data_IF_105089224167
#
_entry.id   IF_105089224167
#
_cell.length_a   1.000
_cell.length_b   1.000
_cell.length_c   1.000
_cell.angle_alpha   90.00
_cell.angle_beta   90.00
_cell.angle_gamma   90.00
#
_symmetry.space_group_name_H-M   'P 1'
#
loop_
_entity.id
_entity.type
_entity.pdbx_description
1 polymer ?
#
# COMPACT_ATOMS: atom_id res chain seq x y z
N UNK A 1 -11.91 63.27 15.68
CA UNK A 1 -11.80 62.25 16.92
C UNK A 1 -12.70 61.36 16.07
N UNK A 2 -13.22 61.08 15.01
CA UNK A 2 -13.80 60.04 14.58
C UNK A 2 -13.75 58.88 13.99
N UNK A 3 -12.51 59.14 13.08
CA UNK A 3 -11.74 58.17 12.52
C UNK A 3 -11.10 57.24 13.16
N UNK A 4 -10.47 57.63 14.49
CA UNK A 4 -10.15 56.88 15.35
C UNK A 4 -10.64 55.38 16.49
N UNK A 5 -11.74 56.29 16.30
CA UNK A 5 -12.95 54.83 17.20
C UNK A 5 -13.54 54.08 15.79
N UNK A 6 -13.44 54.52 14.47
CA UNK A 6 -13.86 53.58 13.71
C UNK A 6 -12.93 52.37 13.61
N UNK A 7 -11.34 52.95 13.40
CA UNK A 7 -10.33 51.47 13.36
C UNK A 7 -10.38 50.82 15.28
N UNK A 8 -10.34 51.28 16.02
CA UNK A 8 -10.57 50.14 17.15
C UNK A 8 -12.09 49.80 17.45
N UNK A 9 -13.48 50.03 16.56
CA UNK A 9 -14.69 49.33 16.82
C UNK A 9 -14.14 48.16 15.86
N UNK A 10 -13.42 48.56 14.59
CA UNK A 10 -13.34 47.27 13.97
C UNK A 10 -12.00 46.25 13.82
N UNK A 11 -10.75 47.14 14.59
CA UNK A 11 -10.04 46.06 15.22
C UNK A 11 -10.89 45.09 16.42
N UNK A 12 -11.55 45.79 17.50
CA UNK A 12 -12.25 44.99 18.33
C UNK A 12 -13.16 43.51 17.94
N UNK A 13 -14.40 44.55 17.08
CA UNK A 13 -14.63 43.28 16.30
C UNK A 13 -14.21 41.92 15.51
N UNK A 14 -13.17 42.38 15.23
CA UNK A 14 -12.14 41.17 14.09
C UNK A 14 -11.69 40.44 15.32
N UNK A 15 -10.77 40.67 16.34
CA UNK A 15 -10.63 39.70 17.65
C UNK A 15 -11.64 38.90 17.98
N UNK A 16 -12.87 39.86 18.48
CA UNK A 16 -14.13 39.21 18.93
C UNK A 16 -14.70 38.08 17.75
N UNK A 17 -14.44 38.16 16.80
CA UNK A 17 -14.86 37.39 15.63
C UNK A 17 -13.85 35.36 15.89
N UNK A 18 -12.60 35.88 15.73
CA UNK A 18 -11.41 35.10 15.73
C UNK A 18 -12.08 34.15 17.29
N UNK A 19 -12.23 34.87 17.97
CA UNK A 19 -12.51 33.95 19.47
C UNK A 19 -14.03 32.72 19.40
N UNK A 20 -14.62 33.43 18.31
CA UNK A 20 -16.32 32.92 18.68
C UNK A 20 -15.82 31.27 17.61
N UNK A 21 -14.90 31.35 16.37
CA UNK A 21 -14.62 30.30 15.44
C UNK A 21 -14.20 29.25 16.53
N UNK A 22 -13.06 29.28 16.90
CA UNK A 22 -12.63 27.95 17.34
C UNK A 22 -13.36 27.55 18.93
N UNK A 23 -14.64 28.45 19.17
CA UNK A 23 -15.73 27.63 20.00
C UNK A 23 -16.37 27.18 19.32
N UNK A 24 -16.69 27.64 18.28
CA UNK A 24 -18.15 26.93 17.34
C UNK A 24 -17.62 25.66 16.70
N UNK A 25 -16.80 25.30 16.60
CA UNK A 25 -16.46 23.80 15.86
C UNK A 25 -17.09 22.81 16.94
N UNK A 26 -16.52 23.16 18.46
CA UNK A 26 -17.52 21.60 19.02
C UNK A 26 -18.89 21.44 19.10
N UNK A 27 -19.58 22.24 18.52
CA UNK A 27 -21.25 22.18 18.42
C UNK A 27 -21.26 21.75 16.85
N UNK A 28 -20.28 21.54 15.92
CA UNK A 28 -21.03 21.19 14.44
C UNK A 28 -19.58 19.71 14.47
N UNK A 29 -19.42 19.12 15.48
CA UNK A 29 -18.86 17.76 15.58
C UNK A 29 -19.91 16.68 16.36
N UNK A 30 -20.37 16.07 15.46
CA UNK A 30 -21.86 14.79 15.67
C UNK A 30 -21.52 14.21 17.04
N UNK A 31 -20.27 13.76 17.06
CA UNK A 31 -19.73 12.62 17.68
C UNK A 31 -18.71 13.04 18.95
N UNK A 32 -18.73 12.20 20.13
CA UNK A 32 -17.84 12.35 21.13
C UNK A 32 -16.96 10.87 21.63
N UNK A 33 -15.90 11.00 22.26
CA UNK A 33 -15.21 9.51 23.06
C UNK A 33 -14.37 10.37 24.16
N UNK A 34 -14.41 9.28 25.28
CA UNK A 34 -13.55 9.51 25.87
C UNK A 34 -11.89 9.52 26.11
N UNK A 35 -10.56 10.49 26.14
CA UNK A 35 -9.71 9.61 25.53
C UNK A 35 -8.64 9.46 27.21
N UNK A 36 -7.83 8.94 27.15
CA UNK A 36 -7.20 8.30 28.16
C UNK A 36 -5.79 7.72 28.03
N UNK A 37 -4.70 7.92 28.49
CA UNK A 37 -3.35 6.60 28.56
C UNK A 37 -4.23 5.24 28.30
N UNK A 38 -3.34 4.72 27.89
CA UNK A 38 -2.95 3.47 27.93
C UNK A 38 -2.17 2.55 28.74
N UNK A 39 -1.31 3.17 29.43
CA UNK A 39 -0.07 2.94 29.96
C UNK A 39 1.02 4.06 29.66
N UNK A 40 1.89 3.47 30.27
CA UNK A 40 3.69 4.39 30.56
C UNK A 40 3.64 5.18 30.74
N UNK A 41 4.70 6.33 30.20
CA UNK A 41 4.71 8.01 30.36
C UNK A 41 5.47 8.45 29.42
N UNK A 42 5.34 9.28 29.05
CA UNK A 42 6.10 10.11 27.47
C UNK A 42 5.40 11.51 27.53
N UNK A 43 6.12 11.89 26.73
CA UNK A 43 5.85 13.26 26.58
C UNK A 43 5.32 13.71 25.43
N UNK A 44 4.82 13.01 24.59
CA UNK A 44 4.13 12.75 22.80
C UNK A 44 3.38 11.53 23.15
N UNK A 45 2.06 11.79 23.28
CA UNK A 45 0.82 11.17 23.44
C UNK A 45 0.27 10.73 21.55
N UNK A 46 0.01 9.04 21.81
CA UNK A 46 -0.18 8.64 20.62
C UNK A 46 -1.52 7.89 20.87
N UNK A 47 -2.68 7.95 19.77
CA UNK A 47 -3.69 7.72 19.95
C UNK A 47 -4.22 7.29 18.52
N UNK A 48 -4.30 6.27 18.17
CA UNK A 48 -4.99 5.25 16.86
C UNK A 48 -6.27 5.33 16.62
N UNK A 49 -6.63 5.21 15.28
CA UNK A 49 -7.81 6.06 14.92
C UNK A 49 -8.43 4.49 15.11
N UNK A 50 -9.50 4.43 14.95
CA UNK A 50 -10.30 3.43 15.26
C UNK A 50 -11.19 3.14 14.13
N UNK A 51 -11.67 1.52 13.70
CA UNK A 51 -13.06 1.87 12.55
C UNK A 51 -14.10 2.58 12.55
N UNK A 52 -14.73 2.87 13.99
CA UNK A 52 -15.36 4.14 14.30
C UNK A 52 -15.40 5.06 13.57
N UNK A 53 -14.36 5.84 13.98
CA UNK A 53 -13.70 7.19 13.40
C UNK A 53 -13.63 7.13 12.14
N UNK A 54 -13.02 6.24 11.50
CA UNK A 54 -12.93 5.96 10.43
C UNK A 54 -14.16 6.04 9.52
N UNK A 55 -15.14 5.65 9.84
CA UNK A 55 -17.05 5.35 8.97
C UNK A 55 -17.31 6.88 9.22
N UNK A 56 -17.38 7.93 10.43
CA UNK A 56 -17.77 9.20 10.73
C UNK A 56 -17.20 10.17 10.44
N UNK A 57 -15.69 10.04 9.77
CA UNK A 57 -14.94 10.88 9.25
C UNK A 57 -14.70 10.97 7.68
N UNK A 58 -14.81 11.95 7.15
CA UNK A 58 -14.48 12.14 6.07
C UNK A 58 -12.85 12.83 5.87
N UNK A 59 -12.60 13.62 6.34
CA UNK A 59 -11.50 14.17 6.13
C UNK A 59 -10.84 14.10 8.02
N UNK A 60 -9.34 12.96 7.59
CA UNK A 60 -9.16 12.42 8.61
C UNK A 60 -8.01 14.32 9.71
N UNK A 61 -8.29 15.08 8.75
CA UNK A 61 -7.12 16.18 9.35
C UNK A 61 -7.87 17.43 9.80
N UNK A 62 -8.99 17.63 9.50
CA UNK A 62 -10.67 18.41 9.40
C UNK A 62 -11.42 18.45 10.58
N UNK A 63 -11.97 16.83 10.25
CA UNK A 63 -12.86 16.64 11.07
C UNK A 63 -12.62 16.08 12.50
N UNK A 64 -11.58 16.53 13.13
CA UNK A 64 -11.46 16.03 14.33
C UNK A 64 -10.99 17.34 15.44
N UNK A 65 -11.85 17.19 16.47
CA UNK A 65 -10.86 17.90 18.21
C UNK A 65 -10.84 17.16 19.32
N UNK A 66 -9.84 17.65 19.85
CA UNK A 66 -9.00 17.66 21.05
C UNK A 66 -10.07 18.21 22.36
N UNK A 67 -10.28 17.75 23.18
CA UNK A 67 -10.34 18.95 24.81
C UNK A 67 -9.63 18.26 25.54
N UNK A 68 -9.65 19.23 26.21
CA UNK A 68 -9.24 18.46 27.78
C UNK A 68 -10.14 18.83 28.57
N UNK A 69 -9.77 18.61 30.18
CA UNK A 69 -10.99 18.20 31.36
C UNK A 69 -11.83 19.73 31.87
N UNK A 70 -11.17 21.24 30.79
CA UNK A 70 -11.85 22.04 31.19
C UNK A 70 -12.01 22.67 29.63
N UNK A 71 -12.81 21.82 28.80
CA UNK A 71 -12.88 22.21 27.66
C UNK A 71 -12.14 23.09 26.48
N UNK A 72 -11.00 23.07 26.85
CA UNK A 72 -10.00 23.94 26.20
C UNK A 72 -9.57 22.95 25.41
N UNK A 73 -9.51 23.48 23.47
CA UNK A 73 -8.91 22.47 22.41
C UNK A 73 -7.13 22.05 22.79
N UNK A 74 -7.02 21.34 22.40
CA UNK A 74 -5.88 20.54 22.62
C UNK A 74 -5.07 20.52 21.17
N UNK A 75 -3.80 20.97 20.83
CA UNK A 75 -3.43 20.30 19.68
C UNK A 75 -2.79 19.22 19.27
N UNK A 76 -3.37 18.78 18.35
CA UNK A 76 -2.89 17.64 17.48
C UNK A 76 -2.28 17.70 15.94
N UNK A 77 -1.30 16.43 15.84
CA UNK A 77 -1.22 16.41 14.44
C UNK A 77 -1.72 14.75 13.55
N UNK A 78 -1.92 14.94 12.54
CA UNK A 78 -2.23 13.42 11.82
C UNK A 78 -1.25 12.93 11.08
N UNK A 79 -0.82 11.25 11.83
CA UNK A 79 0.49 11.01 10.96
C UNK A 79 -0.05 9.62 10.77
N UNK A 80 0.65 8.68 9.42
CA UNK A 80 0.76 7.42 9.88
C UNK A 80 1.60 6.96 10.23
N UNK A 81 1.14 5.28 10.68
CA UNK A 81 2.09 4.70 11.17
C UNK A 81 3.19 4.48 10.28
N UNK A 82 4.26 4.22 10.55
CA UNK A 82 5.68 3.90 10.39
C UNK A 82 5.89 1.97 10.63
N UNK A 83 6.55 1.92 10.26
CA UNK A 83 7.69 0.56 10.77
C UNK A 83 8.84 0.95 11.49
N UNK A 84 9.17 0.53 12.12
CA UNK A 84 10.32 0.38 12.83
C UNK A 84 11.90 0.65 11.27
N UNK A 85 12.67 2.01 11.16
CA UNK A 85 13.80 1.45 9.99
C UNK A 85 14.38 0.25 10.22
N UNK A 86 14.14 -0.24 9.01
CA UNK A 86 15.02 -1.69 9.27
C UNK A 86 16.55 -1.85 8.29
N UNK A 87 17.32 -2.22 8.49
CA UNK A 87 18.29 -2.53 8.25
C UNK A 87 18.44 -3.72 7.19
N UNK A 88 18.33 -3.44 6.16
CA UNK A 88 18.24 -4.60 5.12
C UNK A 88 19.77 -4.59 4.51
N UNK A 89 20.07 -5.97 4.15
CA UNK A 89 21.17 -6.06 3.56
C UNK A 89 21.26 -5.69 2.16
N UNK A 90 21.75 -4.69 1.55
CA UNK A 90 21.68 -5.00 -0.15
C UNK A 90 22.85 -5.75 -0.55
N UNK A 91 22.47 -5.69 -2.03
CA UNK A 91 24.15 -6.64 -2.64
C UNK A 91 24.01 -6.21 -3.55
N UNK A 92 25.58 -5.90 -3.82
CA UNK A 92 26.05 -5.28 -5.01
C UNK A 92 26.98 -6.59 -5.92
N UNK A 93 26.52 -6.13 -7.03
CA UNK A 93 27.66 -7.38 -8.21
C UNK A 93 29.06 -7.23 -7.94
N UNK A 94 29.85 -8.45 -8.07
CA UNK A 94 31.02 -8.15 -8.52
C UNK A 94 31.28 -9.04 -9.44
N UNK A 95 33.02 -8.68 -10.18
CA UNK A 95 33.02 -8.94 -11.54
C UNK A 95 33.41 -10.62 -10.96
N UNK A 96 32.38 -11.53 -11.78
CA UNK A 96 32.44 -12.56 -12.03
C UNK A 96 32.41 -13.25 -13.87
N UNK A 97 32.66 -14.57 -14.04
CA UNK A 97 33.18 -14.95 -15.23
C UNK A 97 32.90 -16.75 -15.29
N UNK A 98 31.69 -17.04 -15.98
CA UNK A 98 32.03 -18.16 -16.37
C UNK A 98 33.00 -19.15 -16.94
N UNK A 99 34.03 -19.86 -16.53
CA UNK A 99 35.32 -20.77 -16.84
C UNK A 99 34.50 -21.71 -17.19
N UNK A 100 33.86 -22.81 -17.16
CA UNK A 100 33.51 -24.41 -17.20
C UNK A 100 31.78 -24.42 -17.61
N UNK A 101 31.72 -24.68 -18.88
CA UNK A 101 30.40 -25.38 -18.71
C UNK A 101 30.09 -26.80 -19.00
N UNK A 102 29.89 -27.52 -18.06
CA UNK A 102 29.69 -29.28 -18.39
C UNK A 102 28.23 -29.34 -18.06
N UNK A 103 28.26 -31.28 -18.52
CA UNK A 103 26.80 -31.31 -18.06
C UNK A 103 27.07 -33.22 -17.93
N UNK A 104 26.11 -32.88 -16.86
CA UNK A 104 26.19 -34.50 -15.93
C UNK A 104 24.61 -34.97 -15.69
N UNK A 105 24.19 -35.82 -16.88
CA UNK A 105 23.06 -36.20 -17.16
C UNK A 105 22.15 -35.07 -17.45
N UNK A 106 21.07 -34.97 -17.17
CA UNK A 106 20.04 -34.16 -17.26
C UNK A 106 20.61 -32.76 -16.60
N UNK A 107 21.97 -32.28 -16.02
CA UNK A 107 22.21 -31.61 -14.73
C UNK A 107 23.30 -30.38 -15.72
N UNK A 108 22.97 -28.98 -15.87
CA UNK A 108 23.29 -28.32 -16.42
C UNK A 108 24.59 -27.68 -15.06
N UNK A 109 25.76 -27.75 -15.62
CA UNK A 109 27.08 -27.33 -14.80
C UNK A 109 28.11 -25.96 -15.25
N UNK A 110 27.77 -25.04 -14.13
CA UNK A 110 28.35 -23.61 -14.91
C UNK A 110 29.19 -23.64 -13.26
N UNK A 111 30.69 -23.38 -13.70
CA UNK A 111 31.77 -23.11 -12.79
C UNK A 111 32.09 -21.48 -13.02
N UNK A 112 31.79 -20.82 -11.78
CA UNK A 112 32.09 -19.41 -11.90
C UNK A 112 33.18 -18.84 -11.04
N UNK A 113 34.20 -17.94 -11.13
CA UNK A 113 35.15 -17.80 -10.65
C UNK A 113 34.76 -16.14 -9.91
N UNK A 114 35.44 -16.07 -9.03
CA UNK A 114 35.41 -15.10 -8.23
C UNK A 114 36.23 -13.98 -7.83
N UNK A 115 37.30 -13.70 -8.91
CA UNK A 115 38.09 -12.49 -8.96
C UNK A 115 38.64 -12.03 -7.18
N UNK A 116 37.60 -11.44 -7.14
CA UNK A 116 37.16 -10.56 -6.13
C UNK A 116 37.72 -10.50 -4.50
N UNK A 117 37.88 -12.05 -4.58
CA UNK A 117 37.60 -12.72 -3.04
C UNK A 117 36.67 -12.11 -2.16
N UNK A 118 35.92 -11.45 -2.91
CA UNK A 118 34.11 -11.16 -1.71
C UNK A 118 33.80 -12.18 -1.36
N UNK A 119 32.78 -12.16 -0.13
CA UNK A 119 32.07 -13.55 0.51
C UNK A 119 30.63 -12.74 -0.58
N UNK A 120 30.24 -13.97 -1.01
CA UNK A 120 29.27 -14.13 -1.92
C UNK A 120 27.90 -14.94 -0.94
N UNK A 121 26.73 -13.86 -1.01
CA UNK A 121 25.48 -14.14 -0.06
C UNK A 121 24.68 -14.75 -1.28
N UNK A 122 24.56 -13.89 -2.60
CA UNK A 122 23.87 -14.40 -3.07
C UNK A 122 24.28 -15.07 -4.83
N UNK A 123 23.47 -15.32 -5.91
CA UNK A 123 23.69 -15.73 -7.21
C UNK A 123 22.67 -15.16 -7.72
N UNK A 124 22.64 -14.57 -8.99
CA UNK A 124 21.64 -14.23 -10.35
C UNK A 124 22.34 -15.11 -11.00
N UNK A 125 20.88 -15.96 -12.02
CA UNK A 125 21.45 -16.26 -13.10
C UNK A 125 20.55 -15.70 -14.04
N UNK A 126 21.45 -15.22 -14.99
CA UNK A 126 21.05 -14.43 -16.40
C UNK A 126 20.68 -14.93 -17.80
N UNK A 127 19.32 -15.12 -18.47
CA UNK A 127 18.58 -15.79 -19.62
C UNK A 127 17.96 -15.39 -19.71
N UNK A 128 17.90 -15.07 -21.34
CA UNK A 128 16.97 -14.55 -22.02
C UNK A 128 15.64 -15.76 -22.40
N UNK A 129 15.80 -16.67 -22.03
CA UNK A 129 14.78 -17.75 -22.16
C UNK A 129 13.57 -17.47 -21.07
N UNK A 130 12.37 -17.44 -21.64
CA UNK A 130 11.42 -17.38 -20.66
C UNK A 130 10.59 -18.53 -20.39
N UNK A 131 9.33 -18.66 -19.82
CA UNK A 131 8.69 -20.01 -19.52
C UNK A 131 9.24 -21.30 -19.46
N UNK A 132 9.93 -21.43 -18.37
CA UNK A 132 10.69 -22.19 -18.24
C UNK A 132 10.80 -22.82 -16.56
N UNK A 133 10.51 -23.94 -15.93
CA UNK A 133 10.86 -24.41 -14.38
C UNK A 133 11.62 -25.53 -14.26
N UNK A 134 12.70 -25.02 -13.59
CA UNK A 134 14.05 -25.88 -13.24
C UNK A 134 14.35 -26.21 -11.77
N UNK A 135 15.54 -26.63 -11.58
CA UNK A 135 16.12 -26.75 -10.02
C UNK A 135 17.11 -25.68 -10.05
N UNK A 136 17.90 -25.26 -8.83
CA UNK A 136 19.30 -24.73 -9.20
C UNK A 136 19.83 -25.26 -7.81
N UNK A 137 21.14 -25.46 -7.91
CA UNK A 137 22.10 -25.67 -6.41
C UNK A 137 23.10 -24.64 -7.06
N UNK A 138 23.61 -24.46 -5.46
CA UNK A 138 25.04 -23.73 -5.79
C UNK A 138 25.56 -24.77 -4.34
N UNK A 139 27.27 -24.60 -5.33
CA UNK A 139 28.32 -24.95 -4.60
C UNK A 139 29.69 -23.87 -4.57
N UNK A 140 30.42 -24.58 -3.69
CA UNK A 140 31.49 -23.55 -3.68
C UNK A 140 32.56 -23.71 -3.28
N UNK A 141 34.02 -23.68 -3.99
CA UNK A 141 35.24 -24.41 -3.37
C UNK A 141 36.49 -23.70 -3.91
N UNK A 142 37.53 -23.83 -3.48
CA UNK A 142 38.86 -23.06 -3.49
C UNK A 142 39.29 -23.46 -4.75
N UNK A 143 40.00 -25.09 -5.20
CA UNK A 143 40.49 -25.83 -5.59
C UNK A 143 39.87 -26.31 -6.93
N UNK A 144 38.29 -25.68 -7.16
CA UNK A 144 37.83 -26.38 -8.25
C UNK A 144 37.48 -27.79 -8.52
N UNK A 145 37.89 -28.54 -7.60
CA UNK A 145 38.05 -30.14 -7.58
C UNK A 145 37.38 -30.36 -6.16
N UNK A 146 36.90 -29.76 -5.25
CA UNK A 146 36.60 -29.58 -3.65
C UNK A 146 35.11 -29.26 -3.93
N UNK A 147 33.92 -29.19 -3.82
CA UNK A 147 32.61 -29.09 -3.69
C UNK A 147 32.37 -28.99 -2.41
N UNK A 148 31.42 -27.79 -1.64
CA UNK A 148 30.70 -27.79 -0.44
C UNK A 148 29.33 -27.46 -1.09
N UNK A 149 28.03 -27.93 -0.93
CA UNK A 149 27.00 -27.56 -0.89
C UNK A 149 26.44 -25.97 -0.42
N UNK A 150 26.17 -24.83 -0.61
CA UNK A 150 25.82 -23.87 0.11
C UNK A 150 24.32 -23.13 0.04
N UNK A 151 24.14 -23.73 -0.93
CA UNK A 151 22.13 -23.49 -1.30
C UNK A 151 21.67 -24.71 -2.52
N UNK A 152 20.69 -25.34 -2.13
CA UNK A 152 19.49 -25.66 -2.58
C UNK A 152 19.70 -27.14 -3.02
N UNK A 153 18.51 -28.03 -3.61
CA UNK A 153 18.20 -27.36 -4.70
C UNK A 153 16.78 -26.39 -4.33
N UNK A 154 16.77 -25.22 -5.02
CA UNK A 154 15.44 -24.41 -5.19
C UNK A 154 14.77 -23.94 -6.96
N UNK A 155 13.54 -23.43 -6.53
CA UNK A 155 12.81 -23.41 -7.65
C UNK A 155 13.97 -22.26 -8.14
N UNK A 156 14.41 -22.51 -10.01
CA UNK A 156 14.49 -21.56 -10.76
C UNK A 156 13.99 -21.38 -11.77
N UNK A 157 12.50 -20.62 -11.61
CA UNK A 157 11.53 -20.50 -13.17
C UNK A 157 11.85 -19.09 -13.72
N UNK A 158 10.97 -18.67 -14.74
CA UNK A 158 10.61 -17.43 -15.14
C UNK A 158 9.29 -17.69 -15.91
N UNK A 159 8.52 -17.24 -15.85
CA UNK A 159 6.95 -17.11 -16.21
C UNK A 159 6.51 -15.93 -16.87
N UNK A 160 7.33 -14.92 -16.82
CA UNK A 160 7.03 -13.82 -17.16
C UNK A 160 6.25 -13.33 -18.35
N UNK A 161 5.98 -14.17 -19.22
CA UNK A 161 4.59 -14.08 -20.57
C UNK A 161 3.51 -13.90 -19.81
N UNK A 162 2.81 -14.75 -18.84
CA UNK A 162 2.12 -15.07 -17.99
C UNK A 162 1.98 -14.09 -17.05
N UNK A 163 2.83 -13.90 -16.27
CA UNK A 163 2.56 -12.63 -15.42
C UNK A 163 4.17 -12.66 -14.54
N UNK A 164 4.02 -11.71 -13.08
CA UNK A 164 5.04 -11.22 -12.96
C UNK A 164 5.84 -12.43 -11.87
N UNK A 165 6.17 -13.27 -12.57
CA UNK A 165 6.30 -14.65 -11.94
C UNK A 165 7.74 -14.95 -12.21
N UNK A 166 9.07 -14.77 -12.09
CA UNK A 166 10.69 -14.65 -12.09
C UNK A 166 11.05 -14.83 -10.48
N UNK A 167 12.08 -16.26 -10.75
CA UNK A 167 13.03 -16.49 -9.29
C UNK A 167 13.89 -16.74 -10.45
N UNK A 168 15.40 -16.19 -10.39
CA UNK A 168 16.49 -16.29 -11.15
C UNK A 168 17.47 -15.91 -9.86
N UNK A 169 17.08 -15.60 -8.76
CA UNK A 169 18.41 -15.29 -7.97
C UNK A 169 18.21 -16.56 -6.82
N UNK A 170 18.93 -17.05 -5.77
CA UNK A 170 19.13 -17.78 -4.82
C UNK A 170 20.47 -17.41 -3.88
N UNK A 171 19.75 -16.81 -3.01
CA UNK A 171 20.08 -16.91 -1.65
C UNK A 171 20.76 -17.87 -0.84
N UNK A 172 22.43 -17.33 -0.16
CA UNK A 172 22.82 -18.38 1.26
C UNK A 172 23.47 -17.35 1.91
N UNK A 173 24.05 -18.24 3.00
CA UNK A 173 24.85 -17.18 3.96
C UNK A 173 26.20 -17.26 3.22
N UNK A 174 26.60 -15.70 3.32
CA UNK A 174 27.47 -15.53 2.74
C UNK A 174 29.03 -16.06 2.83
N UNK A 175 29.72 -16.63 2.02
CA UNK A 175 30.90 -17.94 1.94
C UNK A 175 32.19 -16.95 0.90
N UNK A 176 33.49 -17.18 1.54
CA UNK A 176 34.35 -16.80 1.10
C UNK A 176 34.56 -17.86 -0.13
N UNK A 177 34.82 -17.99 -1.40
CA UNK A 177 35.86 -19.04 -2.36
C UNK A 177 35.82 -18.13 -3.61
N UNK A 178 36.92 -18.71 -4.22
CA UNK A 178 37.50 -18.67 -5.10
C UNK A 178 35.99 -19.10 -6.46
N UNK A 179 35.68 -20.10 -6.15
CA UNK A 179 34.77 -20.92 -7.29
C UNK A 179 33.28 -20.89 -6.83
N UNK A 180 32.55 -20.34 -7.67
CA UNK A 180 31.01 -21.69 -7.49
C UNK A 180 30.57 -22.36 -8.60
N UNK A 181 29.91 -23.28 -8.08
CA UNK A 181 29.53 -24.26 -8.74
C UNK A 181 27.56 -23.78 -8.87
N UNK A 182 27.39 -23.58 -10.32
CA UNK A 182 25.91 -23.83 -10.10
C UNK A 182 25.49 -24.88 -11.21
N UNK A 183 24.55 -25.70 -9.94
CA UNK A 183 23.62 -27.04 -11.32
C UNK A 183 22.44 -26.70 -11.40
N UNK A 184 22.35 -26.53 -12.60
CA UNK A 184 20.60 -26.27 -12.87
C UNK A 184 19.82 -27.86 -13.29
N UNK A 185 19.01 -28.10 -12.31
CA UNK A 185 18.28 -29.58 -13.37
C UNK A 185 17.34 -29.46 -13.66
N UNK A 186 16.72 -30.26 -14.83
CA UNK A 186 16.19 -30.26 -15.71
C UNK A 186 16.61 -29.26 -17.22
N UNK A 187 17.74 -29.89 -17.18
CA UNK A 187 18.86 -28.85 -18.12
C UNK A 187 18.50 -28.80 -19.38
N UNK A 188 18.04 -29.96 -19.80
CA UNK A 188 17.59 -30.28 -21.51
C UNK A 188 15.94 -30.80 -21.00
N UNK A 189 15.44 -29.83 -22.49
CA UNK A 189 14.40 -30.77 -21.95
C UNK A 189 13.53 -31.01 -23.74
N UNK A 190 12.69 -31.94 -23.60
CA UNK A 190 12.26 -32.40 -24.81
C UNK A 190 10.74 -31.87 -25.11
N UNK A 191 10.74 -30.54 -25.92
CA UNK A 191 9.27 -30.15 -26.55
C UNK A 191 9.08 -30.63 -27.78
N UNK A 192 7.61 -31.13 -27.70
CA UNK A 192 7.18 -31.52 -29.40
C UNK A 192 6.92 -30.64 -30.44
N UNK A 193 7.77 -30.27 -31.77
CA UNK A 193 7.25 -29.61 -33.01
C UNK A 193 5.87 -29.62 -33.22
N UNK A 194 5.50 -28.35 -33.57
CA UNK A 194 4.35 -28.17 -33.78
C UNK A 194 3.94 -28.81 -34.95
N UNK A 195 5.42 -29.57 -36.17
CA UNK A 195 5.11 -30.69 -36.95
C UNK A 195 4.86 -32.12 -36.50
N UNK A 196 4.20 -32.81 -37.29
CA UNK A 196 4.30 -34.15 -37.26
C UNK A 196 4.79 -34.58 -38.51
N UNK A 197 5.53 -35.82 -38.40
CA UNK A 197 5.48 -36.30 -40.03
C UNK A 197 4.60 -37.75 -40.11
N UNK A 198 3.84 -37.79 -40.96
CA UNK A 198 3.20 -38.67 -41.47
C UNK A 198 4.41 -40.15 -42.42
N UNK A 199 4.05 -41.10 -41.40
CA UNK A 199 4.79 -41.95 -42.73
C UNK A 199 4.18 -43.29 -43.11
N UNK A 200 4.00 -43.09 -44.02
CA UNK A 200 3.04 -43.72 -45.28
C UNK A 200 3.62 -45.32 -46.24
N UNK A 201 3.49 -46.39 -45.40
CA UNK A 201 4.74 -47.41 -45.57
C UNK A 201 2.95 -48.54 -46.29
N UNK A 202 3.24 -49.26 -46.34
CA UNK A 202 2.53 -50.94 -46.50
C UNK A 202 1.48 -51.08 -45.62
N UNK A 203 1.76 -50.48 -45.06
CA UNK A 203 0.51 -50.46 -43.66
C UNK A 203 -0.48 -48.85 -43.00
N UNK A 204 -1.17 -49.07 -42.11
CA UNK A 204 -1.75 -47.45 -41.61
C UNK A 204 -0.48 -46.76 -41.55
N UNK A 205 -1.06 -45.38 -42.21
CA UNK A 205 -0.23 -44.51 -41.61
C UNK A 205 -0.46 -44.08 -40.57
N UNK A 206 1.29 -43.95 -39.97
CA UNK A 206 1.53 -43.39 -38.53
C UNK A 206 1.91 -42.09 -38.16
N UNK A 207 1.31 -41.63 -37.48
CA UNK A 207 1.65 -40.10 -36.84
C UNK A 207 2.74 -40.04 -36.05
N UNK A 208 3.82 -39.63 -36.50
CA UNK A 208 4.95 -39.53 -35.51
C UNK A 208 5.16 -37.96 -35.02
N UNK A 209 5.04 -38.07 -33.30
CA UNK A 209 5.56 -35.99 -33.01
C UNK A 209 7.34 -36.14 -33.25
N UNK A 210 7.54 -35.05 -33.93
CA UNK A 210 8.64 -34.60 -33.65
C UNK A 210 8.99 -34.11 -32.18
N UNK A 211 10.05 -34.20 -32.18
CA UNK A 211 10.53 -33.77 -30.89
C UNK A 211 12.06 -33.09 -31.21
N UNK A 212 12.02 -31.91 -30.44
CA UNK A 212 13.16 -31.00 -29.94
C UNK A 212 13.94 -30.67 -28.56
N UNK A 213 14.60 -30.67 -28.80
CA UNK A 213 15.98 -31.01 -27.28
C UNK A 213 15.66 -29.15 -27.51
N UNK A 214 15.33 -28.95 -26.35
CA UNK A 214 15.81 -27.69 -25.67
C UNK A 214 16.74 -27.09 -24.38
N UNK A 215 17.82 -26.93 -24.76
CA UNK A 215 18.99 -26.85 -23.77
C UNK A 215 18.21 -25.03 -23.08
N UNK A 216 18.31 -24.82 -22.29
CA UNK A 216 18.40 -23.49 -20.96
C UNK A 216 19.83 -22.92 -21.77
N UNK A 217 19.20 -21.29 -22.11
CA UNK A 217 20.39 -20.52 -22.33
C UNK A 217 20.61 -20.10 -21.20
N UNK A 218 22.10 -20.17 -20.52
CA UNK A 218 22.28 -18.82 -19.51
C UNK A 218 23.66 -18.11 -20.09
N UNK A 219 23.38 -16.94 -20.12
CA UNK A 219 23.84 -15.66 -20.61
C UNK A 219 24.97 -15.67 -19.81
N UNK A 220 24.86 -15.14 -18.53
CA UNK A 220 25.88 -15.03 -17.56
C UNK A 220 25.45 -15.69 -16.15
N UNK A 221 25.83 -15.19 -15.22
CA UNK A 221 25.98 -15.98 -13.81
C UNK A 221 26.71 -14.66 -12.75
N UNK A 222 25.83 -13.77 -12.36
CA UNK A 222 26.39 -12.64 -11.45
C UNK A 222 26.11 -13.12 -9.89
N UNK A 223 28.03 -12.63 -9.08
CA UNK A 223 27.86 -13.17 -8.04
C UNK A 223 27.75 -11.75 -6.75
N UNK A 224 27.06 -11.94 -6.06
CA UNK A 224 26.69 -10.75 -5.29
C UNK A 224 27.04 -10.92 -3.95
N UNK A 225 28.05 -9.70 -3.84
CA UNK A 225 28.26 -10.04 -2.29
C UNK A 225 27.10 -9.08 -1.38
N UNK A 226 26.84 -9.27 0.22
CA UNK A 226 26.04 -8.52 1.16
C UNK A 226 27.21 -7.23 1.58
N UNK A 227 25.97 -5.96 1.54
CA UNK A 227 27.04 -4.58 1.78
C UNK A 227 25.76 -4.78 2.90
N UNK A 228 27.03 -3.80 4.14
CA UNK A 228 26.29 -3.53 5.32
C UNK A 228 24.71 -2.61 4.90
N UNK A 229 23.86 -2.81 5.38
CA UNK A 229 22.45 -2.20 4.55
C UNK A 229 22.45 -0.98 5.18
N UNK A 230 22.02 -0.07 4.35
CA UNK A 230 21.54 1.28 4.47
C UNK A 230 20.25 1.16 5.27
N UNK A 231 20.37 2.15 6.46
CA UNK A 231 19.43 2.50 6.96
C UNK A 231 17.85 2.73 6.23
N UNK A 232 16.82 1.63 5.54
CA UNK A 232 15.86 1.96 5.32
C UNK A 232 14.77 2.91 5.85
N UNK A 233 14.47 4.03 5.89
CA UNK A 233 13.18 4.68 6.20
C UNK A 233 12.07 3.65 6.53
N UNK A 234 11.79 4.02 7.51
CA UNK A 234 10.01 3.23 7.92
C UNK A 234 9.09 2.92 7.10
N UNK A 235 9.27 2.08 6.72
CA UNK A 235 7.80 1.95 5.68
C UNK A 235 6.20 1.96 6.29
N UNK A 236 5.23 2.20 5.45
CA UNK A 236 3.41 2.55 6.01
C UNK A 236 3.70 1.15 6.70
N UNK A 237 3.17 1.43 7.81
CA UNK A 237 2.69 -0.15 8.93
C UNK A 237 1.28 -0.25 8.58
N UNK A 238 1.29 -1.25 7.85
CA UNK A 238 -0.06 -2.08 6.96
C UNK A 238 -0.66 -2.66 8.21
N UNK A 239 -2.06 -2.16 8.86
CA UNK A 239 -3.37 -3.05 10.11
C UNK A 239 -4.23 -4.09 8.85
N UNK A 240 -4.45 -5.17 9.58
CA UNK A 240 -5.70 -5.63 8.80
C UNK A 240 -6.91 -4.66 9.09
N UNK A 241 -7.79 -5.05 8.19
CA UNK A 241 -9.18 -4.23 8.80
C UNK A 241 -10.21 -5.17 7.92
N UNK A 242 -11.61 -4.87 8.31
CA UNK A 242 -12.44 -6.19 8.59
C UNK A 242 -13.72 -5.76 6.66
N UNK A 243 -13.76 -6.90 6.61
CA UNK A 243 -14.27 -6.38 5.53
C UNK A 243 -15.65 -7.44 5.46
N UNK A 244 -17.26 -7.00 5.73
CA UNK A 244 -18.09 -7.48 5.51
C UNK A 244 -19.33 -7.92 4.49
N UNK A 245 -18.99 -9.40 4.37
CA UNK A 245 -19.73 -9.83 3.36
C UNK A 245 -21.54 -8.65 3.06
N UNK A 246 -21.30 -8.21 1.56
CA UNK A 246 -23.09 -7.86 1.47
C UNK A 246 -23.68 -8.61 0.07
N UNK A 247 -24.77 -9.45 0.66
CA UNK A 247 -25.40 -10.45 -0.40
C UNK A 247 -24.58 -11.39 -0.29
N UNK A 248 -24.87 -12.31 -1.14
CA UNK A 248 -24.77 -13.68 -1.73
C UNK A 248 -23.63 -13.44 -2.71
N UNK A 249 -22.48 -14.31 -2.48
CA UNK A 249 -21.96 -14.76 -3.39
C UNK A 249 -22.65 -14.77 -4.81
N UNK A 250 -22.68 -14.18 -6.67
CA UNK A 250 -22.87 -14.28 -7.41
C UNK A 250 -22.09 -14.68 -8.63
N UNK A 251 -22.80 -15.24 -9.29
CA UNK A 251 -21.67 -16.04 -10.84
C UNK A 251 -22.90 -15.34 -11.82
N UNK A 252 -21.84 -14.75 -13.00
CA UNK A 252 -22.46 -13.66 -14.14
C UNK A 252 -21.66 -13.49 -14.93
N UNK A 253 -22.17 -14.19 -15.84
CA UNK A 253 -21.07 -13.64 -17.69
C UNK A 253 -19.77 -14.78 -17.26
N UNK A 254 -19.65 -15.37 -16.44
CA UNK A 254 -18.23 -15.90 -16.25
C UNK A 254 -17.30 -15.24 -15.51
N UNK A 255 -17.90 -14.42 -14.97
CA UNK A 255 -17.33 -14.02 -13.72
C UNK A 255 -17.47 -14.84 -12.29
N UNK A 256 -16.83 -14.08 -11.26
CA UNK A 256 -17.19 -14.71 -9.46
C UNK A 256 -17.46 -13.09 -9.34
N UNK A 257 -18.65 -12.68 -8.82
CA UNK A 257 -19.24 -11.29 -7.99
C UNK A 257 -19.08 -11.10 -6.26
N UNK A 258 -17.90 -10.46 -5.51
CA UNK A 258 -18.17 -10.77 -4.28
C UNK A 258 -18.28 -8.71 -3.94
N UNK A 259 -19.33 -8.89 -3.25
CA UNK A 259 -19.58 -7.38 -2.59
C UNK A 259 -19.46 -7.55 -0.98
N UNK A 260 -18.59 -6.14 -0.41
CA UNK A 260 -17.97 -6.41 1.01
C UNK A 260 -18.59 -4.86 1.53
N UNK A 261 -18.55 -4.48 2.42
CA UNK A 261 -19.45 -3.40 3.26
C UNK A 261 -17.98 -3.07 4.19
N UNK A 262 -17.29 -2.16 4.61
CA UNK A 262 -16.21 -1.18 5.06
C UNK A 262 -16.65 -0.33 6.11
N UNK A 263 -15.99 0.43 6.87
CA UNK A 263 -15.85 1.49 7.40
C UNK A 263 -15.57 2.38 7.40
N UNK A 264 -15.10 2.60 5.87
CA UNK A 264 -14.09 3.78 5.26
C UNK A 264 -13.06 3.48 5.64
N UNK A 265 -12.06 2.19 6.30
CA UNK A 265 -10.77 2.63 6.66
C UNK A 265 -9.93 2.95 5.69
N UNK A 266 -8.58 2.92 5.71
CA UNK A 266 -7.80 3.26 4.83
C UNK A 266 -7.35 2.08 4.16
N UNK A 267 -7.69 1.36 2.45
CA UNK A 267 -7.89 0.51 2.42
C UNK A 267 -6.43 0.34 0.88
N UNK A 268 -5.57 -0.21 1.51
CA UNK A 268 -4.23 -0.15 0.53
C UNK A 268 -4.02 -1.18 -0.32
N UNK A 269 -4.59 -2.33 0.08
CA UNK A 269 -4.11 -3.75 -0.50
C UNK A 269 -5.37 -4.66 -0.37
N UNK A 270 -5.83 -5.94 -0.96
CA UNK A 270 -6.53 -6.59 -0.98
C UNK A 270 -5.73 -7.87 -0.87
N UNK A 271 -5.88 -9.02 0.30
CA UNK A 271 -5.32 -10.58 -0.13
C UNK A 271 -6.86 -11.34 -0.56
N UNK A 272 -6.55 -11.63 -1.71
CA UNK A 272 -7.68 -12.62 -2.49
C UNK A 272 -6.77 -14.27 -2.33
N UNK A 273 -7.90 -14.88 -1.81
CA UNK A 273 -7.21 -16.65 -1.53
C UNK A 273 -8.60 -17.41 -1.44
N UNK A 274 -8.02 -19.04 -2.05
CA UNK A 274 -9.04 -19.66 -2.10
C UNK A 274 -8.58 -20.73 -2.03
N UNK A 275 -9.72 -21.97 -1.78
CA UNK A 275 -9.37 -23.40 -1.10
C UNK A 275 -8.84 -24.35 -2.59
N UNK A 276 -9.30 -23.74 -3.81
CA UNK A 276 -8.91 -24.47 -5.08
C UNK A 276 -7.46 -24.77 -5.20
N UNK A 277 -7.11 -25.67 -5.37
CA UNK A 277 -5.63 -25.74 -6.03
C UNK A 277 -5.63 -25.08 -7.51
N UNK A 278 -4.28 -25.14 -7.73
CA UNK A 278 -3.99 -25.10 -9.44
C UNK A 278 -4.72 -24.13 -10.39
N UNK A 279 -4.77 -22.90 -9.78
CA UNK A 279 -5.58 -21.73 -10.57
C UNK A 279 -4.99 -20.87 -11.02
N UNK A 280 -5.06 -20.02 -12.19
CA UNK A 280 -4.27 -18.55 -12.80
C UNK A 280 -5.48 -18.01 -13.29
N UNK A 281 -6.19 -16.87 -12.61
CA UNK A 281 -7.18 -16.03 -13.22
C UNK A 281 -7.09 -14.17 -13.05
N UNK A 282 -7.80 -13.34 -13.11
CA UNK A 282 -7.69 -11.88 -12.85
C UNK A 282 -8.64 -12.07 -11.87
N UNK A 283 -8.49 -10.81 -11.03
CA UNK A 283 -9.12 -10.32 -10.11
C UNK A 283 -8.74 -8.78 -10.53
N UNK A 284 -10.37 -8.24 -10.19
CA UNK A 284 -10.61 -6.70 -10.12
C UNK A 284 -11.30 -6.20 -9.48
N UNK A 285 -10.71 -5.06 -8.68
CA UNK A 285 -11.45 -4.46 -7.70
C UNK A 285 -11.87 -3.23 -7.76
N UNK A 286 -12.86 -3.12 -6.90
CA UNK A 286 -13.77 -1.67 -7.61
C UNK A 286 -14.04 -1.23 -6.17
N UNK A 287 -14.47 0.26 -6.05
CA UNK A 287 -14.92 0.91 -4.87
C UNK A 287 -16.44 1.92 -5.17
N UNK A 288 -17.05 1.54 -4.02
CA UNK A 288 -18.59 2.65 -4.15
C UNK A 288 -18.38 3.46 -2.57
N UNK A 289 -18.82 4.59 -3.65
CA UNK A 289 -19.75 5.54 -2.29
C UNK A 289 -20.78 5.11 -1.80
N UNK A 290 -21.83 4.81 -2.60
CA UNK A 290 -23.36 4.35 -2.45
C UNK A 290 -23.98 2.97 -3.18
N UNK A 291 -22.95 1.88 -2.93
CA UNK A 291 -23.28 0.67 -3.06
C UNK A 291 -23.83 0.30 -4.50
N UNK A 292 -23.86 1.38 -5.33
CA UNK A 292 -24.83 1.37 -6.72
C UNK A 292 -23.54 1.90 -7.63
N UNK A 293 -23.00 2.55 -8.01
CA UNK A 293 -21.92 3.08 -8.67
C UNK A 293 -20.78 2.36 -8.26
N UNK A 294 -19.65 1.57 -9.23
CA UNK A 294 -18.93 1.38 -8.72
C UNK A 294 -17.39 1.76 -9.82
N UNK A 295 -16.42 2.02 -9.19
CA UNK A 295 -15.07 2.90 -9.99
C UNK A 295 -13.90 1.62 -9.70
N UNK A 296 -13.72 1.10 -11.00
CA UNK A 296 -12.47 0.63 -10.94
C UNK A 296 -10.91 0.77 -10.14
N UNK A 297 -10.53 0.28 -9.11
CA UNK A 297 -9.55 0.60 -8.88
C UNK A 297 -7.99 0.14 -9.01
N UNK A 298 -7.73 -1.46 -9.19
CA UNK A 298 -7.33 -2.02 -9.88
C UNK A 298 -7.83 -3.33 -10.01
N UNK A 299 -6.53 -3.84 -10.68
CA UNK A 299 -6.41 -5.28 -11.34
C UNK A 299 -5.06 -6.25 -11.25
N UNK A 300 -5.29 -7.25 -11.18
CA UNK A 300 -3.82 -7.83 -10.63
C UNK A 300 -4.44 -9.84 -10.93
N UNK A 301 -3.08 -10.45 -11.62
CA UNK A 301 -3.54 -12.04 -11.67
C UNK A 301 -3.81 -12.80 -9.99
N UNK A 302 -4.33 -13.40 -10.25
CA UNK A 302 -4.87 -14.28 -8.80
C UNK A 302 -4.14 -15.56 -9.29
N UNK A 303 -3.68 -16.30 -8.51
CA UNK A 303 -3.19 -17.72 -8.79
C UNK A 303 -2.44 -18.40 -7.14
N UNK A 304 -2.74 -19.42 -7.97
CA UNK A 304 -2.50 -20.40 -7.04
C UNK A 304 -1.65 -21.87 -7.58
N UNK A 305 -0.22 -22.45 -7.04
CA UNK A 305 0.23 -23.51 -8.26
C UNK A 305 0.64 -24.11 -7.15
N UNK A 306 -0.30 -25.62 -7.27
CA UNK A 306 0.77 -26.56 -5.56
C UNK A 306 1.25 -27.54 -6.27
N UNK A 307 1.78 -27.55 -7.76
CA UNK A 307 2.55 -28.26 -7.83
C UNK A 307 3.93 -28.01 -7.44
N UNK A 308 4.29 -26.71 -7.34
CA UNK A 308 5.64 -26.19 -6.86
C UNK A 308 4.96 -25.72 -5.72
N UNK A 309 5.48 -26.16 -4.16
CA UNK A 309 5.51 -25.80 -2.99
C UNK A 309 6.18 -24.95 -2.72
N UNK A 310 7.13 -24.47 -3.14
CA UNK A 310 7.72 -23.51 -3.31
C UNK A 310 7.51 -22.00 -3.74
N UNK A 311 6.55 -22.36 -4.69
CA UNK A 311 5.78 -21.14 -4.92
C UNK A 311 4.81 -20.54 -4.19
N UNK A 312 5.14 -19.19 -3.45
CA UNK A 312 4.01 -18.23 -3.01
C UNK A 312 2.41 -18.19 -3.90
N UNK A 313 1.36 -18.38 -3.14
CA UNK A 313 0.14 -17.62 -3.83
C UNK A 313 0.78 -16.34 -4.32
N UNK A 314 -0.29 -16.05 -5.30
CA UNK A 314 -0.46 -14.56 -5.92
C UNK A 314 -0.01 -13.49 -5.05
N UNK A 315 0.69 -12.49 -5.07
CA UNK A 315 1.07 -11.08 -3.95
C UNK A 315 -0.63 -10.49 -4.23
N UNK A 316 -0.83 -10.02 -2.66
CA UNK A 316 -2.06 -8.97 -2.96
C UNK A 316 -2.26 -8.47 -3.34
N UNK A 317 -3.43 -7.52 -4.09
CA UNK A 317 -3.95 -6.87 -5.03
C UNK A 317 -3.70 -5.33 -4.45
N UNK A 318 -2.93 -4.26 -5.01
CA UNK A 318 -2.41 -3.51 -4.67
C UNK A 318 -3.31 -2.19 -5.08
N UNK A 319 -3.69 -1.14 -3.72
CA UNK A 319 -4.59 -0.25 -4.06
C UNK A 319 -3.96 0.83 -4.13
N UNK A 320 -4.24 1.88 -5.04
CA UNK A 320 -4.14 3.39 -4.43
C UNK A 320 -4.62 3.61 -2.56
N UNK A 321 -4.37 3.88 -1.79
CA UNK A 321 -5.50 4.36 -0.35
C UNK A 321 -6.58 5.34 -1.00
N UNK A 322 -7.18 4.20 -0.42
CA UNK A 322 -9.14 4.49 -0.76
C UNK A 322 -9.87 4.36 0.57
N UNK A 323 -10.78 4.90 0.86
CA UNK A 323 -11.62 4.68 1.77
C UNK A 323 -13.32 4.59 1.46
N UNK A 324 -13.68 3.93 0.15
CA UNK A 324 -14.78 3.87 0.52
C UNK A 324 -15.77 3.12 1.36
N UNK A 325 -16.81 2.93 1.30
CA UNK A 325 -18.07 2.25 2.04
C UNK A 325 -17.91 1.20 1.63
N UNK A 326 -18.04 0.80 0.39
CA UNK A 326 -18.33 -0.34 -0.36
C UNK A 326 -16.85 -1.11 -1.39
N UNK A 327 -16.77 -1.83 -1.50
CA UNK A 327 -15.79 -2.55 -2.39
C UNK A 327 -16.30 -4.27 -2.76
N UNK A 328 -16.45 -3.65 -3.96
CA UNK A 328 -16.53 -5.17 -5.36
C UNK A 328 -15.29 -5.39 -5.51
N UNK A 329 -15.81 -7.12 -5.84
CA UNK A 329 -13.99 -7.87 -6.14
C UNK A 329 -14.67 -9.10 -7.30
N UNK A 330 -14.51 -8.68 -8.83
CA UNK A 330 -14.70 -9.81 -9.25
C UNK A 330 -13.74 -10.24 -9.66
N UNK A 331 -13.65 -11.74 -9.82
CA UNK A 331 -12.93 -12.83 -10.72
C UNK A 331 -13.02 -13.53 -11.86
N UNK A 332 -12.53 -13.53 -12.81
CA UNK A 332 -12.71 -13.86 -14.22
C UNK A 332 -12.26 -15.47 -13.94
N UNK A 333 -13.56 -16.28 -14.20
CA UNK A 333 -13.51 -17.47 -14.49
C UNK A 333 -14.00 -17.54 -15.58
N UNK A 334 -13.96 -17.52 -16.83
CA UNK A 334 -14.29 -17.50 -18.27
C UNK A 334 -14.49 -18.98 -18.32
N UNK A 335 -14.56 -19.80 -19.04
CA UNK A 335 -15.21 -21.49 -18.90
C UNK A 335 -14.92 -22.48 -17.86
N UNK A 336 -14.17 -21.95 -17.34
CA UNK A 336 -13.37 -22.44 -16.08
C UNK A 336 -14.43 -22.61 -14.91
N UNK A 337 -14.48 -23.46 -13.78
CA UNK A 337 -15.13 -23.87 -12.71
C UNK A 337 -15.21 -22.39 -12.14
N UNK A 338 -16.00 -21.95 -11.10
CA UNK A 338 -15.79 -20.34 -10.19
C UNK A 338 -14.59 -21.44 -9.12
N UNK A 339 -13.80 -20.77 -8.44
CA UNK A 339 -12.91 -20.76 -7.19
C UNK A 339 -14.09 -20.92 -6.24
N UNK A 340 -13.64 -22.04 -5.39
CA UNK A 340 -13.91 -22.31 -3.63
C UNK A 340 -13.67 -21.68 -2.81
N UNK A 341 -14.48 -20.80 -1.82
CA UNK A 341 -13.96 -20.81 -0.62
C UNK A 341 -13.02 -19.62 -0.65
N UNK A 342 -13.82 -18.83 -1.24
CA UNK A 342 -13.40 -17.24 -1.72
C UNK A 342 -12.85 -16.78 -0.32
N UNK A 343 -11.78 -16.01 0.25
CA UNK A 343 -11.24 -15.05 1.17
C UNK A 343 -10.79 -14.18 0.75
N UNK A 344 -11.38 -12.65 1.52
CA UNK A 344 -10.77 -11.31 0.91
C UNK A 344 -10.62 -10.64 2.33
N UNK A 345 -8.74 -10.69 2.55
CA UNK A 345 -8.74 -9.81 3.89
C UNK A 345 -8.13 -8.48 3.03
N UNK A 346 -8.88 -7.31 3.84
CA UNK A 346 -8.09 -6.16 3.42
C UNK A 346 -6.76 -5.53 4.70
N UNK A 347 -6.22 -5.03 3.99
CA UNK A 347 -4.88 -4.24 4.72
C UNK A 347 -4.70 -2.64 4.09
N UNK A 348 -4.53 -1.78 5.14
CA UNK A 348 -4.09 -0.46 5.20
C UNK A 348 -3.21 0.37 5.93
N UNK A 349 -2.62 1.13 5.98
CA UNK A 349 -1.97 2.12 6.87
C UNK A 349 -3.02 2.47 7.80
N UNK A 350 -2.08 2.51 9.03
CA UNK A 350 -3.22 2.75 10.29
C UNK A 350 -2.58 4.50 10.59
N UNK A 351 -3.54 5.40 11.12
CA UNK A 351 -3.56 6.77 11.44
C UNK A 351 -3.38 6.64 12.65
N UNK A 352 -2.38 7.86 13.07
CA UNK A 352 -3.19 8.17 14.84
C UNK A 352 -2.88 10.19 14.51
N UNK A 353 -3.52 10.22 15.79
CA UNK A 353 -3.35 11.79 16.22
C UNK A 353 -2.03 11.54 17.85
N UNK A 354 -1.27 12.62 16.73
CA UNK A 354 -0.08 12.78 18.22
C UNK A 354 -0.35 13.91 18.27
N UNK A 355 -0.26 14.43 20.23
CA UNK A 355 -0.44 15.72 20.88
C UNK A 355 0.83 15.44 21.74
N UNK A 356 0.84 16.91 23.12
CA UNK A 356 1.67 16.75 23.86
C UNK A 356 0.73 16.03 25.04
N UNK A 357 1.23 15.36 25.92
CA UNK A 357 0.76 14.52 27.23
C UNK A 357 0.61 15.64 28.21
N UNK A 358 1.22 16.58 27.95
CA UNK A 358 0.87 18.05 29.25
C UNK A 358 0.05 18.60 28.85
N UNK A 359 -1.09 18.77 28.40
CA UNK A 359 -2.00 19.07 27.32
C UNK A 359 -3.25 18.55 27.68
N UNK A 360 -3.17 17.08 28.07
CA UNK A 360 -4.11 15.82 28.96
C UNK A 360 -5.21 16.38 28.38
N UNK A 361 -5.56 15.67 26.91
CA UNK A 361 -6.93 15.53 26.51
C UNK A 361 -7.91 14.59 26.71
N UNK A 362 -8.82 15.12 26.95
CA UNK A 362 -9.74 13.99 27.67
C UNK A 362 -10.91 14.06 26.61
N UNK A 363 -11.32 13.95 25.83
CA UNK A 363 -12.23 13.80 24.93
C UNK A 363 -11.64 14.57 23.37
N UNK A 364 -12.47 13.34 22.89
CA UNK A 364 -12.04 13.35 21.09
C UNK A 364 -13.25 13.98 20.63
N UNK A 365 -13.53 14.77 20.29
CA UNK A 365 -15.18 15.54 19.24
C UNK A 365 -14.55 14.95 17.46
N UNK A 366 -15.53 14.26 17.13
CA UNK A 366 -15.43 13.69 15.32
C UNK A 366 -16.76 13.90 14.81
N UNK A 367 -16.82 14.37 13.19
CA UNK A 367 -17.37 13.76 12.21
C UNK A 367 -18.28 14.90 11.80
N UNK A 368 -18.22 15.44 11.25
CA UNK A 368 -18.92 17.17 10.99
C UNK A 368 -18.11 17.87 9.76
N UNK A 369 -18.36 19.36 9.36
CA UNK A 369 -18.06 19.73 8.31
C UNK A 369 -17.24 21.03 9.15
N UNK A 370 -16.25 21.18 9.74
CA UNK A 370 -14.99 21.90 10.56
C UNK A 370 -13.63 21.78 9.31
N UNK A 371 -13.25 23.10 9.66
CA UNK A 371 -12.29 24.17 9.19
C UNK A 371 -11.23 22.79 9.24
N UNK A 372 -10.03 22.43 8.47
CA UNK A 372 -8.36 22.11 9.50
C UNK A 372 -7.63 23.06 10.31
N UNK A 373 -7.93 22.53 11.12
CA UNK A 373 -7.39 23.63 12.58
C UNK A 373 -5.97 23.69 12.03
N UNK A 374 -5.13 24.88 12.49
CA UNK A 374 -4.01 25.68 12.21
C UNK A 374 -3.29 25.48 13.19
N UNK A 375 -2.21 24.57 13.78
CA UNK A 375 -1.86 24.50 15.01
C UNK A 375 -0.16 24.65 14.67
N UNK A 376 0.75 25.01 15.18
CA UNK A 376 2.25 25.34 15.81
C UNK A 376 3.03 23.39 16.33
N UNK A 377 1.97 23.25 16.50
CA UNK A 377 2.02 21.65 17.36
C UNK A 377 2.88 20.68 16.40
N UNK A 378 3.07 20.53 14.74
CA UNK A 378 3.61 20.18 14.03
C UNK A 378 5.20 20.55 13.64
N UNK A 379 5.12 21.47 14.19
CA UNK A 379 6.94 22.23 14.19
C UNK A 379 7.75 22.04 15.58
N UNK A 380 6.60 22.10 16.36
CA UNK A 380 7.19 21.70 17.65
C UNK A 380 7.38 19.91 18.03
N UNK A 381 7.07 19.17 17.62
CA UNK A 381 6.86 17.67 17.47
C UNK A 381 8.33 17.41 16.43
N UNK A 382 8.40 18.17 15.45
CA UNK A 382 9.73 17.64 14.66
C UNK A 382 10.70 18.29 14.79
N UNK A 383 10.51 19.18 15.82
CA UNK A 383 12.26 19.45 16.52
C UNK A 383 12.44 18.93 17.65
N UNK A 384 11.54 17.68 18.25
CA UNK A 384 12.00 16.94 19.26
C UNK A 384 12.73 15.75 18.84
N UNK A 385 13.98 15.83 19.82
CA UNK A 385 14.92 14.60 19.06
C UNK A 385 14.32 13.37 19.96
N UNK A 386 13.96 11.94 19.84
CA UNK A 386 13.22 10.79 20.16
C UNK A 386 12.58 11.49 21.45
N UNK A 387 11.75 11.64 21.39
CA UNK A 387 10.27 11.94 22.49
C UNK A 387 10.35 10.64 23.10
N UNK A 388 9.88 10.26 24.10
CA UNK A 388 9.17 9.07 24.97
C UNK A 388 7.65 9.10 24.30
N UNK A 389 7.21 8.46 23.79
CA UNK A 389 5.79 7.85 23.13
C UNK A 389 5.06 7.52 24.35
N UNK A 390 3.82 8.08 24.72
CA UNK A 390 3.03 7.31 25.54
C UNK A 390 1.90 7.01 24.83
N UNK A 391 1.41 5.88 24.80
CA UNK A 391 -0.17 5.33 24.19
C UNK A 391 -1.46 5.73 24.50
N UNK A 392 -2.30 6.21 23.85
CA UNK A 392 -4.03 6.67 24.36
C UNK A 392 -4.41 5.63 23.19
N UNK A 393 -5.66 5.67 24.53
CA UNK A 393 -7.03 4.93 24.01
C UNK A 393 -8.04 5.65 23.74
N UNK A 394 -9.03 5.89 23.03
CA UNK A 394 -10.77 5.65 22.90
C UNK A 394 -11.20 5.35 23.89
N UNK A 395 -12.56 5.51 24.50
CA UNK A 395 -13.91 4.79 24.73
C UNK A 395 -14.71 4.73 23.67
N UNK A 396 -15.76 4.00 24.04
CA UNK A 396 -16.67 3.94 22.66
C UNK A 396 -17.36 5.33 22.27
N UNK A 397 -17.42 5.27 21.23
CA UNK A 397 -18.39 6.83 20.24
C UNK A 397 -19.63 6.58 21.38
N UNK A 398 -19.54 8.07 21.40
CA UNK A 398 -21.63 8.31 21.64
C UNK A 398 -21.86 10.03 21.05
N UNK A 399 -22.88 10.40 20.71
CA UNK A 399 -23.06 11.17 20.18
C UNK A 399 -22.49 12.35 21.24
N UNK A 400 -22.99 13.56 19.81
CA UNK A 400 -22.04 14.79 21.19
C UNK A 400 -24.05 15.35 21.31
N UNK A 401 -24.07 15.70 22.58
CA UNK A 401 -24.90 16.26 22.84
C UNK A 401 -25.24 17.59 22.94
N UNK A 402 -24.04 18.84 22.76
CA UNK A 402 -23.86 19.66 21.91
C UNK A 402 -24.31 19.62 20.93
N UNK A 403 -24.11 18.61 19.98
CA UNK A 403 -23.82 19.02 18.66
C UNK A 403 -25.27 19.48 18.14
N UNK A 404 -25.15 20.72 17.25
CA UNK A 404 -26.44 21.87 16.54
C UNK A 404 -26.76 21.72 14.94
N UNK A 405 -27.59 20.75 14.21
CA UNK A 405 -27.58 20.13 12.98
C UNK A 405 -27.76 21.54 12.09
N UNK A 406 -27.16 22.43 11.41
CA UNK A 406 -28.05 23.65 10.41
C UNK A 406 -27.29 24.64 10.99
N UNK A 407 -26.75 24.45 11.73
CA UNK A 407 -26.06 26.61 11.99
C UNK A 407 -25.60 26.31 10.52
N UNK A 408 -25.75 27.42 9.53
CA UNK A 408 -25.18 28.08 8.53
C UNK A 408 -24.06 28.95 9.02
N UNK A 409 -22.69 28.18 8.68
CA UNK A 409 -21.75 28.86 8.98
C UNK A 409 -21.31 30.18 8.41
N UNK A 410 -22.09 31.06 8.99
CA UNK A 410 -22.63 32.71 8.15
C UNK A 410 -21.15 33.50 7.81
N UNK A 411 -20.26 32.67 8.48
CA UNK A 411 -18.60 33.03 8.26
C UNK A 411 -17.75 32.61 6.85
N UNK A 412 -18.48 31.21 6.27
CA UNK A 412 -18.47 30.68 4.97
C UNK A 412 -18.69 31.79 4.01
N UNK A 413 -19.89 32.36 4.12
CA UNK A 413 -20.50 33.33 3.55
C UNK A 413 -20.41 35.18 3.44
N UNK A 414 -19.78 34.98 4.56
CA UNK A 414 -19.21 36.38 4.91
C UNK A 414 -18.47 36.82 3.47
N UNK A 415 -16.96 36.53 3.09
CA UNK A 415 -16.36 37.15 2.03
C UNK A 415 -17.38 37.21 0.46
N UNK A 416 -17.78 36.01 0.56
CA UNK A 416 -18.78 36.13 -0.72
C UNK A 416 -19.30 37.75 -0.54
N UNK A 417 -20.43 37.86 0.08
CA UNK A 417 -21.44 38.53 0.49
C UNK A 417 -20.62 40.35 0.55
N UNK A 418 -19.05 39.76 1.59
CA UNK A 418 -18.76 41.31 1.48
C UNK A 418 -18.25 41.72 -0.16
N UNK A 419 -17.74 40.65 -0.93
CA UNK A 419 -17.53 41.29 -2.10
C UNK A 419 -18.94 41.27 -3.13
N UNK A 420 -20.06 40.91 -2.46
CA UNK A 420 -21.29 41.22 -3.30
C UNK A 420 -21.32 42.58 -2.60
N UNK A 421 -21.64 42.84 -1.50
CA UNK A 421 -21.63 44.19 -0.86
C UNK A 421 -20.54 45.87 -2.05
N UNK A 422 -19.38 45.01 -1.55
CA UNK A 422 -18.29 46.20 -2.69
C UNK A 422 -18.61 46.12 -3.86
N UNK A 423 -19.10 44.68 -4.86
CA UNK A 423 -19.27 45.42 -5.83
C UNK A 423 -20.34 46.48 -6.30
N UNK A 424 -21.78 46.27 -5.52
CA UNK A 424 -22.59 47.00 -5.48
C UNK A 424 -22.70 48.54 -5.02
N UNK A 425 -21.33 48.65 -4.24
CA UNK A 425 -21.05 49.81 -3.68
C UNK A 425 -20.40 50.78 -5.09
N UNK A 426 -19.38 49.35 -5.69
CA UNK A 426 -18.45 50.39 -6.89
C UNK A 426 -19.55 50.48 -8.53
N UNK A 427 -20.79 49.43 -8.53
CA UNK A 427 -21.62 49.91 -9.28
C UNK A 427 -22.32 51.36 -8.83
N UNK A 428 -22.40 51.44 -7.79
CA UNK A 428 -23.76 52.81 -7.60
C UNK A 428 -22.93 53.61 -7.85
N UNK A 429 -21.44 53.53 -7.35
CA UNK A 429 -20.39 55.09 -7.33
C UNK A 429 -20.51 55.24 -8.99
N UNK A 430 -20.05 54.20 -9.55
CA UNK A 430 -19.74 54.89 -10.94
C UNK A 430 -21.11 55.21 -11.49
N UNK A 431 -22.64 54.27 -11.40
CA UNK A 431 -23.84 54.95 -11.79
C UNK A 431 -23.80 56.46 -11.15
N UNK A 432 -23.60 57.08 -10.04
CA UNK A 432 -23.49 58.51 -9.31
C UNK A 432 -22.83 59.38 -10.53
N UNK A 433 -21.40 58.50 -10.25
CA UNK A 433 -20.56 59.40 -11.07
C UNK A 433 -20.99 59.76 -12.80
N UNK A 434 -21.73 58.85 -13.21
CA UNK A 434 -21.91 59.40 -14.75
C UNK A 434 -22.69 60.26 -14.50
N UNK A 435 -23.66 59.87 -13.69
CA UNK A 435 -25.20 60.80 -13.31
C UNK A 435 -24.89 62.56 -13.08
N UNK A 436 -23.22 62.35 -12.06
CA UNK A 436 -22.95 63.70 -12.04
C UNK A 436 -22.06 64.66 -13.53
N UNK A 437 -21.87 63.70 -14.60
CA UNK A 437 -21.06 64.09 -15.50
C UNK A 437 -22.82 64.44 -16.70
N UNK A 438 -23.46 63.86 -16.66
CA UNK A 438 -24.59 63.94 -17.76
C UNK A 438 -25.21 65.59 -17.30
N UNK A 439 -25.03 66.29 -15.96
CA UNK A 439 -25.78 67.63 -16.16
C UNK A 439 -24.90 68.71 -16.15
N UNK A 440 -25.47 68.96 -17.46
CA UNK A 440 -24.31 70.63 -18.04
C UNK A 440 -24.43 71.73 -16.60
#
# INVERSE_FOLDING_TARGET
>A
MSKLKLWLFTALAGIGLILSAAEQDRYELRFQKSVAPAGGAGEVGRLRFDSELYDAVGDLKAELRFYDAGEREVPFRVRKAVTEPERRNTFDEVPSRIIALDQQGNTGIFTVENPSGAAIGMLRVDTADRDFDKTLTVEAGDDGKNWRRVAGPQPFYDYSSRGPLRNVRIGFPAVKARYFRVLIGSYVENEPLPSSRVITGSGEPRTERIWMERRLKVDAVALLKPVAGTVHAGREKLFAYALEPQGERREENGWTVLTFRSLREPLAELEIRSSTPDYVREAVVFGSTDGRKFVRLAAAPLFRLRFDPAQPDSAPVKLAETRYPFYRVEIRNDDNRPLEDITVQARGPGYFAEFLTRDRPAELRYGGDVPVPKYDLPAVLDRMQNPAVQEWKTGPGKANPEFRAGRINLYRWLPGAALVILGAVLCWALWRGIKTIEQP
#
